data_IF_790151298356
#
_entry.id   IF_790151298356
#
_cell.length_a   1.000
_cell.length_b   1.000
_cell.length_c   1.000
_cell.angle_alpha   90.00
_cell.angle_beta   90.00
_cell.angle_gamma   90.00
#
_symmetry.space_group_name_H-M   'P 1'
#
loop_
_entity.id
_entity.type
_entity.pdbx_description
1 polymer ?
#
# COMPACT_ATOMS: atom_id res chain seq x y z
N UNK A 1 0.22 5.67 12.27
CA UNK A 1 -0.25 4.97 11.17
C UNK A 1 1.23 3.82 9.70
N UNK A 2 1.30 2.75 10.39
CA UNK A 2 2.63 2.66 9.55
C UNK A 2 2.31 1.62 8.55
N UNK A 3 2.63 1.85 7.36
CA UNK A 3 2.47 1.21 5.82
C UNK A 3 3.79 0.63 6.44
N UNK A 4 3.94 -0.58 5.57
CA UNK A 4 5.41 -1.50 5.26
C UNK A 4 5.26 -2.82 4.34
N UNK A 5 6.40 -2.26 3.60
CA UNK A 5 6.50 -3.26 2.14
C UNK A 5 7.76 -3.97 2.23
N UNK A 6 7.87 -4.90 2.01
CA UNK A 6 9.50 -6.00 2.62
C UNK A 6 9.64 -7.13 1.27
N UNK A 7 10.66 -7.09 0.92
CA UNK A 7 10.47 -8.01 -0.18
C UNK A 7 11.32 -9.78 -0.08
N UNK A 8 10.42 -10.35 -0.71
CA UNK A 8 11.31 -12.14 -0.75
C UNK A 8 12.51 -11.74 -2.00
N UNK A 9 13.43 -12.62 -1.62
CA UNK A 9 14.05 -13.30 -2.45
C UNK A 9 14.64 -14.57 -2.65
N UNK A 10 14.11 -14.84 -3.85
CA UNK A 10 14.56 -16.46 -4.51
C UNK A 10 15.58 -16.92 -4.94
N UNK A 11 16.67 -17.22 -4.19
CA UNK A 11 17.72 -18.10 -4.57
C UNK A 11 17.54 -20.02 -4.55
N UNK A 12 17.28 -20.01 -6.18
CA UNK A 12 17.85 -21.68 -6.31
C UNK A 12 18.81 -22.26 -6.27
N UNK A 13 18.82 -23.15 -4.96
CA UNK A 13 20.18 -23.93 -4.75
C UNK A 13 19.90 -25.28 -4.78
N UNK A 14 20.48 -26.33 -5.37
CA UNK A 14 20.44 -27.40 -5.55
C UNK A 14 21.28 -28.19 -4.64
N UNK A 15 20.44 -29.12 -3.86
CA UNK A 15 20.21 -30.33 -2.77
C UNK A 15 22.11 -30.62 -2.35
N UNK A 16 22.43 -30.58 -1.09
CA UNK A 16 23.38 -31.59 0.02
C UNK A 16 22.10 -31.85 0.99
N UNK A 17 22.05 -32.90 1.31
CA UNK A 17 21.21 -32.84 2.77
C UNK A 17 22.37 -33.41 3.81
N UNK A 18 22.13 -32.57 5.04
CA UNK A 18 22.31 -33.08 6.13
C UNK A 18 21.31 -33.03 6.85
N UNK A 19 20.86 -34.36 7.96
CA UNK A 19 19.49 -34.50 8.50
C UNK A 19 19.51 -33.59 10.55
N UNK A 20 19.82 -32.56 10.26
CA UNK A 20 19.87 -32.13 11.62
C UNK A 20 18.50 -32.04 12.05
N UNK A 21 18.23 -32.72 13.02
CA UNK A 21 16.61 -32.40 13.62
C UNK A 21 16.77 -31.33 14.71
N UNK A 22 17.02 -29.69 14.59
CA UNK A 22 16.23 -28.61 15.03
C UNK A 22 15.25 -28.69 14.34
N UNK A 23 14.02 -28.52 15.32
CA UNK A 23 12.74 -28.36 15.21
C UNK A 23 13.10 -26.46 14.67
N UNK A 24 12.78 -26.26 12.82
CA UNK A 24 12.78 -24.62 13.11
C UNK A 24 11.63 -24.08 14.02
N UNK A 25 11.96 -23.65 14.75
CA UNK A 25 12.11 -22.28 15.50
C UNK A 25 11.84 -21.28 13.83
N UNK A 26 10.78 -21.11 12.88
CA UNK A 26 11.05 -20.35 12.14
C UNK A 26 10.84 -19.29 12.55
N UNK A 27 11.68 -18.10 12.97
CA UNK A 27 11.92 -17.21 13.60
C UNK A 27 11.75 -16.59 11.90
N UNK A 28 10.72 -15.92 11.51
CA UNK A 28 9.88 -15.50 10.64
C UNK A 28 11.05 -14.54 10.16
N UNK A 29 11.82 -15.09 9.28
CA UNK A 29 12.81 -13.52 8.75
C UNK A 29 12.06 -12.36 8.48
N UNK A 30 12.35 -11.26 9.26
CA UNK A 30 11.25 -10.10 9.37
C UNK A 30 12.18 -9.42 7.94
N UNK A 31 11.30 -9.57 6.97
CA UNK A 31 11.22 -9.05 5.83
C UNK A 31 12.23 -7.30 6.01
N UNK A 32 13.12 -7.07 5.31
CA UNK A 32 13.32 -5.23 5.16
C UNK A 32 12.25 -4.05 4.76
N UNK A 33 12.02 -2.98 5.66
CA UNK A 33 10.97 -2.17 5.59
C UNK A 33 11.32 -1.70 4.24
N UNK A 34 11.04 -1.86 3.15
CA UNK A 34 11.26 -0.48 2.10
C UNK A 34 10.68 0.73 2.40
N UNK A 35 9.63 0.89 2.71
CA UNK A 35 8.70 2.09 2.72
C UNK A 35 7.89 2.58 4.16
N UNK A 36 7.75 3.27 4.94
CA UNK A 36 6.77 3.31 5.90
C UNK A 36 6.02 4.75 5.90
N UNK A 37 4.98 5.21 5.74
CA UNK A 37 4.57 6.64 5.57
C UNK A 37 2.95 6.35 7.16
N UNK A 38 3.22 7.74 7.89
CA UNK A 38 2.21 7.94 8.95
C UNK A 38 1.35 9.23 8.87
N UNK A 39 2.05 9.81 7.51
CA UNK A 39 1.39 10.95 6.85
C UNK A 39 1.55 12.50 7.79
N UNK A 40 2.41 12.00 8.78
CA UNK A 40 2.88 13.31 9.89
C UNK A 40 3.75 14.07 8.70
N UNK A 41 4.58 13.83 8.10
CA UNK A 41 5.02 14.64 7.18
C UNK A 41 4.18 15.27 6.17
N UNK A 42 2.77 14.74 5.77
CA UNK A 42 2.67 15.52 4.50
C UNK A 42 2.44 13.77 4.07
N UNK A 43 2.03 14.27 2.43
CA UNK A 43 1.91 13.09 1.34
C UNK A 43 2.31 13.19 0.58
N UNK A 44 3.30 13.65 -0.26
CA UNK A 44 4.37 14.82 -0.74
C UNK A 44 4.87 13.76 -1.49
N UNK A 45 5.01 12.35 -0.95
CA UNK A 45 5.45 10.96 -1.55
C UNK A 45 4.62 10.30 -2.67
N UNK A 46 3.06 11.08 -2.36
CA UNK A 46 1.86 10.06 -2.98
C UNK A 46 1.83 10.65 -4.17
N UNK A 47 0.99 10.26 -5.09
CA UNK A 47 0.31 10.56 -6.62
C UNK A 47 -0.87 10.70 -6.80
N UNK A 48 -1.64 11.54 -6.63
CA UNK A 48 -3.15 11.56 -6.73
C UNK A 48 -3.80 11.94 -7.89
N UNK A 49 -4.76 11.23 -8.35
CA UNK A 49 -5.03 11.34 -9.52
C UNK A 49 -5.71 12.89 -10.47
N UNK A 50 -6.39 13.27 -8.81
CA UNK A 50 -6.78 14.87 -8.86
C UNK A 50 -6.54 15.47 -7.25
N UNK A 51 -5.27 16.02 -6.72
CA UNK A 51 -4.64 16.45 -5.87
C UNK A 51 -5.99 16.82 -4.93
N UNK A 52 -6.76 17.63 -5.46
CA UNK A 52 -8.33 18.18 -5.06
C UNK A 52 -9.23 17.26 -4.28
N UNK A 53 -9.00 16.46 -4.40
CA UNK A 53 -9.73 15.05 -3.82
C UNK A 53 -9.30 14.19 -2.71
N UNK A 54 -7.94 15.07 -1.91
CA UNK A 54 -7.35 14.26 -1.63
C UNK A 54 -6.94 15.27 -0.32
N UNK A 55 -6.50 14.82 0.80
CA UNK A 55 -6.07 15.77 2.21
C UNK A 55 -4.99 14.85 3.07
N UNK A 56 -4.48 15.57 3.62
CA UNK A 56 -3.89 14.89 4.53
C UNK A 56 -4.45 15.76 5.99
N UNK A 57 -5.74 15.09 6.69
CA UNK A 57 -6.20 15.27 7.60
C UNK A 57 -5.45 14.63 9.05
N UNK A 58 -5.53 15.76 10.19
CA UNK A 58 -5.22 15.50 11.54
C UNK A 58 -6.22 14.48 12.48
N UNK A 59 -6.23 13.71 13.07
CA UNK A 59 -6.79 13.31 13.92
C UNK A 59 -6.53 13.59 15.64
N UNK A 60 -7.64 13.53 16.28
CA UNK A 60 -8.04 14.04 17.76
C UNK A 60 -6.99 13.11 18.48
N UNK A 61 -6.74 12.02 18.22
CA UNK A 61 -5.53 11.06 18.96
C UNK A 61 -3.68 11.74 18.56
N UNK A 62 -3.59 13.26 17.98
CA UNK A 62 -2.33 13.10 16.87
C UNK A 62 -1.99 12.57 15.70
N UNK A 63 -2.28 11.61 15.28
CA UNK A 63 -2.06 10.95 14.48
C UNK A 63 -2.87 11.18 12.94
N UNK A 64 -1.94 11.11 11.69
CA UNK A 64 -2.62 12.04 10.75
C UNK A 64 -3.27 10.60 9.34
N UNK A 65 -3.74 10.91 8.91
CA UNK A 65 -4.50 10.02 7.84
C UNK A 65 -4.52 10.65 6.16
N UNK A 66 -4.18 10.26 5.08
CA UNK A 66 -4.22 10.32 3.88
C UNK A 66 -5.72 9.93 3.27
N UNK A 67 -6.71 11.04 3.80
CA UNK A 67 -8.07 11.03 3.42
C UNK A 67 -8.77 10.98 1.87
N UNK A 68 -9.28 10.32 1.02
CA UNK A 68 -9.99 10.16 -0.07
C UNK A 68 -11.55 11.21 0.34
N UNK A 69 -11.32 12.49 -0.05
CA UNK A 69 -12.56 13.36 -0.16
C UNK A 69 -14.14 12.67 -1.06
N UNK A 70 -13.11 11.74 -2.18
CA UNK A 70 -13.75 11.94 -3.63
C UNK A 70 -14.20 13.60 -4.31
N UNK A 71 -14.76 12.97 -5.62
CA UNK A 71 -15.29 14.30 -6.24
C UNK A 71 -14.32 14.60 -7.09
N UNK A 72 -13.16 13.72 -7.85
CA UNK A 72 -11.83 13.42 -8.52
C UNK A 72 -12.72 14.18 -9.57
N UNK A 73 -12.09 14.98 -10.51
CA UNK A 73 -12.50 15.51 -12.19
C UNK A 73 -11.59 14.56 -12.80
N UNK A 74 -10.34 13.42 -12.51
CA UNK A 74 -10.17 13.14 -13.47
C UNK A 74 -11.21 12.08 -14.41
N UNK A 75 -10.65 11.62 -15.45
CA UNK A 75 -11.21 10.74 -16.44
C UNK A 75 -10.47 9.74 -16.91
N UNK A 76 -11.04 8.16 -15.89
CA UNK A 76 -9.78 7.22 -16.62
C UNK A 76 -10.86 6.51 -17.98
N UNK A 77 -9.66 5.79 -18.72
CA UNK A 77 -10.30 5.18 -19.97
C UNK A 77 -11.25 3.94 -19.73
N UNK A 78 -11.12 3.80 -18.00
CA UNK A 78 -12.61 2.78 -18.36
C UNK A 78 -13.07 3.67 -16.81
N UNK A 79 -14.50 2.89 -16.54
CA UNK A 79 -15.85 3.78 -15.78
C UNK A 79 -15.48 3.88 -14.34
N UNK A 80 -14.14 3.51 -13.95
CA UNK A 80 -13.50 3.51 -12.92
C UNK A 80 -12.27 2.97 -12.41
N UNK A 81 -11.53 3.28 -11.34
CA UNK A 81 -11.91 4.07 -10.99
C UNK A 81 -11.15 5.83 -10.78
N UNK A 82 -12.06 6.39 -9.91
CA UNK A 82 -11.85 7.97 -9.96
C UNK A 82 -10.65 8.36 -9.12
N UNK A 83 -10.44 7.84 -8.12
CA UNK A 83 -9.65 8.56 -7.04
C UNK A 83 -8.49 7.39 -6.59
N UNK A 84 -7.32 7.63 -7.35
CA UNK A 84 -6.39 6.54 -7.26
C UNK A 84 -5.68 7.47 -6.41
N UNK A 85 -4.52 7.26 -5.61
CA UNK A 85 -3.29 7.92 -5.48
C UNK A 85 -2.06 6.53 -5.34
N UNK A 86 -0.81 6.81 -6.14
CA UNK A 86 -0.32 5.90 -5.79
C UNK A 86 0.97 6.22 -5.26
N UNK A 87 1.84 5.48 -4.82
CA UNK A 87 2.97 5.81 -4.08
C UNK A 87 4.23 5.94 -5.44
N UNK A 88 5.11 7.32 -5.82
CA UNK A 88 5.86 7.80 -6.37
C UNK A 88 6.94 6.64 -5.89
N UNK A 89 8.05 6.55 -7.22
CA UNK A 89 9.63 6.20 -7.03
C UNK A 89 9.64 5.12 -6.20
N UNK A 90 8.75 4.09 -6.17
CA UNK A 90 8.70 2.85 -5.45
C UNK A 90 8.42 1.44 -6.38
N UNK A 91 9.37 0.58 -6.82
CA UNK A 91 8.99 -0.38 -8.26
C UNK A 91 9.57 -1.43 -6.87
N UNK A 92 8.91 -2.44 -6.81
CA UNK A 92 8.86 -3.50 -5.84
C UNK A 92 8.19 -5.06 -6.44
N UNK A 93 8.50 -5.92 -6.80
CA UNK A 93 8.26 -7.28 -6.89
C UNK A 93 7.17 -8.02 -6.11
N UNK A 94 7.80 -8.87 -5.40
CA UNK A 94 6.95 -9.64 -4.18
C UNK A 94 7.03 -9.04 -2.68
N UNK A 95 5.82 -8.62 -2.53
CA UNK A 95 6.29 -7.90 -1.12
C UNK A 95 4.93 -8.31 0.43
N UNK A 96 5.32 -7.68 1.44
CA UNK A 96 4.12 -8.00 2.50
C UNK A 96 3.76 -6.75 2.57
N UNK A 97 2.55 -5.95 2.37
CA UNK A 97 1.48 -5.02 2.57
C UNK A 97 0.94 -4.86 3.88
N UNK A 98 1.17 -3.74 4.77
CA UNK A 98 0.41 -3.62 5.76
C UNK A 98 0.31 -2.26 6.02
N UNK A 99 -1.09 -2.13 6.22
CA UNK A 99 -2.11 -1.04 6.36
C UNK A 99 -3.22 -0.45 6.97
N UNK A 100 -3.78 0.37 7.50
CA UNK A 100 -4.67 0.49 8.06
C UNK A 100 -5.60 1.38 7.59
N UNK A 101 -6.92 0.95 7.03
CA UNK A 101 -8.24 1.51 6.30
C UNK A 101 -9.24 2.05 6.92
N UNK A 102 -9.64 2.72 6.48
CA UNK A 102 -11.58 3.21 7.08
C UNK A 102 -12.40 3.78 5.87
N UNK A 103 -13.10 3.29 6.00
CA UNK A 103 -14.25 3.70 5.45
C UNK A 103 -15.12 5.01 6.14
N UNK A 104 -15.28 6.25 6.36
CA UNK A 104 -15.77 7.35 6.48
C UNK A 104 -17.70 7.00 6.19
N UNK A 105 -18.11 6.23 5.46
CA UNK A 105 -19.68 6.11 4.62
C UNK A 105 -20.15 4.68 5.56
N UNK A 106 -20.89 4.55 5.05
CA UNK A 106 -21.98 3.54 5.37
C UNK A 106 -21.64 2.73 4.21
N UNK A 107 -21.90 1.14 5.04
CA UNK A 107 -22.04 -0.03 3.52
C UNK A 107 -23.23 -0.13 2.84
N UNK A 108 -22.75 -0.03 1.74
CA UNK A 108 -23.92 -0.15 0.97
C UNK A 108 -23.52 -0.81 -0.53
N UNK A 109 -23.76 -1.05 -1.40
CA UNK A 109 -23.18 -2.31 -2.71
C UNK A 109 -22.79 -0.68 -3.65
N UNK A 110 -21.79 -1.32 -4.28
CA UNK A 110 -20.59 -0.68 -4.85
C UNK A 110 -19.54 0.48 -4.33
N UNK A 111 -19.28 0.21 -2.99
CA UNK A 111 -18.41 1.05 -2.51
C UNK A 111 -17.01 -0.17 -1.95
N UNK A 112 -16.57 0.48 -2.84
CA UNK A 112 -14.99 -0.57 -2.58
C UNK A 112 -13.58 0.03 -2.04
N UNK A 113 -13.12 0.25 -0.71
CA UNK A 113 -11.54 0.22 -0.37
C UNK A 113 -10.76 -0.74 -1.25
N UNK A 114 -9.93 0.34 -2.50
CA UNK A 114 -9.52 -0.68 -2.96
C UNK A 114 -7.96 -0.11 -2.67
N UNK A 115 -6.86 -1.03 -2.66
CA UNK A 115 -5.35 -1.29 -2.76
C UNK A 115 -5.04 -1.77 -3.95
N UNK A 116 -4.41 -0.58 -4.77
CA UNK A 116 -3.53 -1.18 -6.03
C UNK A 116 -2.12 -1.18 -5.94
N UNK A 117 -1.54 -2.38 -6.98
CA UNK A 117 -0.17 -2.74 -6.84
C UNK A 117 -0.35 -3.19 -8.15
N UNK A 118 0.90 -2.96 -8.76
CA UNK A 118 1.72 -3.61 -10.25
C UNK A 118 0.97 -2.51 -11.09
N UNK A 119 0.60 -1.56 -10.86
CA UNK A 119 -0.32 -0.60 -11.57
C UNK A 119 1.28 0.09 -13.11
N UNK A 120 1.30 0.00 -14.01
CA UNK A 120 1.88 -0.29 -15.18
C UNK A 120 1.01 1.65 -15.60
N UNK A 121 -0.09 1.73 -15.93
CA UNK A 121 -0.34 2.96 -16.69
C UNK A 121 -2.05 3.20 -16.47
N UNK A 122 -3.20 4.10 -16.85
CA UNK A 122 -4.59 4.15 -16.26
C UNK A 122 -5.80 3.14 -16.98
N UNK A 123 -4.69 2.51 -17.96
CA UNK A 123 -5.31 1.31 -18.38
C UNK A 123 -5.01 -0.32 -18.18
N UNK A 124 -4.07 -0.41 -17.10
CA UNK A 124 -3.22 -1.53 -16.58
C UNK A 124 -2.79 -1.30 -15.32
#
# INVERSE_FOLDING_TARGET
MILSISRSFSRIQPLLAALVVLGPFLARAELPVLFTDDFSKGAELWEPTDPKAWKVTKLPDGNAVFDCLGGSKYEPPYRSPFNIALRKDLLVGDFVLTAKVMTKQTSRAHRDMCLFFGYQDPAH
#
